data_IF_561617400689
#
_entry.id   IF_561617400689
#
_cell.length_a   1.000
_cell.length_b   1.000
_cell.length_c   1.000
_cell.angle_alpha   90.00
_cell.angle_beta   90.00
_cell.angle_gamma   90.00
#
_symmetry.space_group_name_H-M   'P 1'
#
loop_
_entity.id
_entity.type
_entity.pdbx_description
1 polymer ?
#
# COMPACT_ATOMS: atom_id res chain seq x y z
N UNK A 1 -24.44 -7.26 0.00
CA UNK A 1 -23.60 -6.24 0.08
C UNK A 1 -22.44 -6.29 -0.22
N UNK A 2 -22.28 -4.97 -1.30
CA UNK A 2 -21.36 -4.21 -2.33
C UNK A 2 -21.33 -2.96 -1.94
N UNK A 3 -19.82 -3.12 -1.90
CA UNK A 3 -19.32 -1.65 -1.69
C UNK A 3 -18.09 -1.56 -1.82
N UNK A 4 -17.35 -0.13 -2.04
CA UNK A 4 -16.29 0.74 -2.26
C UNK A 4 -15.45 1.48 -1.54
N UNK A 5 -14.13 1.39 -1.68
CA UNK A 5 -13.63 1.95 -0.06
C UNK A 5 -13.80 2.25 0.92
N UNK A 6 -13.63 0.98 1.44
CA UNK A 6 -13.53 0.31 2.62
C UNK A 6 -14.96 0.50 3.66
N UNK A 7 -15.67 0.96 3.21
CA UNK A 7 -16.98 1.36 3.77
C UNK A 7 -17.66 0.05 4.28
N UNK A 8 -17.34 -1.19 3.71
CA UNK A 8 -18.09 -2.93 3.83
C UNK A 8 -16.92 -2.82 4.81
N UNK A 9 -15.83 -3.03 4.83
CA UNK A 9 -15.05 -3.79 5.86
C UNK A 9 -15.08 -3.65 7.49
N UNK A 10 -15.77 -2.27 7.46
CA UNK A 10 -15.49 -2.08 9.22
C UNK A 10 -16.96 -2.49 9.68
N UNK A 11 -17.87 -2.85 9.26
CA UNK A 11 -18.85 -2.76 9.68
C UNK A 11 -18.97 -4.52 9.68
N UNK A 12 -18.94 -5.41 9.36
CA UNK A 12 -18.24 -7.04 9.26
C UNK A 12 -18.20 -7.28 10.64
N UNK A 13 -16.97 -7.02 11.14
CA UNK A 13 -16.22 -7.15 12.22
C UNK A 13 -16.52 -7.17 13.84
N UNK A 14 -17.41 -5.79 13.30
CA UNK A 14 -17.68 -5.13 15.15
C UNK A 14 -18.79 -6.01 16.06
N UNK A 15 -19.38 -7.10 15.25
CA UNK A 15 -20.53 -7.73 16.34
C UNK A 15 -20.84 -8.96 15.37
N UNK A 16 -20.83 -10.25 15.91
CA UNK A 16 -21.36 -11.66 15.19
C UNK A 16 -22.91 -11.66 15.09
N UNK A 17 -23.66 -10.47 15.40
CA UNK A 17 -24.78 -10.29 15.06
C UNK A 17 -25.67 -8.91 14.44
N UNK A 18 -24.13 -8.41 13.73
CA UNK A 18 -24.24 -7.05 13.80
C UNK A 18 -25.54 -5.91 13.12
N UNK A 19 -26.13 -7.03 11.90
CA UNK A 19 -27.06 -7.27 11.12
C UNK A 19 -28.72 -6.64 12.10
N UNK A 20 -28.57 -6.87 13.65
CA UNK A 20 -29.41 -7.08 14.25
C UNK A 20 -29.39 -6.02 15.14
N UNK A 21 -27.80 -5.42 16.05
CA UNK A 21 -27.10 -4.78 16.46
C UNK A 21 -26.46 -3.36 16.31
N UNK A 22 -27.19 -2.30 15.30
CA UNK A 22 -26.33 -1.87 14.62
C UNK A 22 -25.81 -0.76 15.81
N UNK A 23 -26.88 0.10 16.16
CA UNK A 23 -26.21 0.68 17.37
C UNK A 23 -24.79 0.60 18.26
N UNK A 24 -24.63 -0.49 18.68
CA UNK A 24 -23.47 -1.13 19.17
C UNK A 24 -22.45 -1.52 18.28
N UNK A 25 -22.96 -1.55 17.19
CA UNK A 25 -22.07 -1.52 15.91
C UNK A 25 -21.30 -0.34 15.94
N UNK A 26 -22.02 0.91 15.71
CA UNK A 26 -22.06 2.24 15.59
C UNK A 26 -21.15 3.03 16.46
N UNK A 27 -21.49 2.33 17.94
CA UNK A 27 -20.83 2.39 19.20
C UNK A 27 -19.15 2.23 19.57
N UNK A 28 -19.25 0.75 18.60
CA UNK A 28 -17.91 0.49 18.77
C UNK A 28 -16.80 1.55 17.67
N UNK A 29 -17.62 1.13 16.89
CA UNK A 29 -16.75 2.25 15.71
C UNK A 29 -16.42 3.49 16.00
N UNK A 30 -17.00 4.68 16.46
CA UNK A 30 -17.10 5.84 17.34
C UNK A 30 -16.09 5.56 18.70
N UNK A 31 -15.81 4.28 19.40
CA UNK A 31 -15.47 4.06 20.43
C UNK A 31 -13.56 4.19 19.81
N UNK A 32 -13.91 3.17 18.89
CA UNK A 32 -12.52 3.16 18.53
C UNK A 32 -11.62 4.08 17.64
N UNK A 33 -12.29 4.94 16.53
CA UNK A 33 -12.24 5.87 15.90
C UNK A 33 -11.84 7.10 16.85
N UNK A 34 -12.48 7.36 17.99
CA UNK A 34 -12.41 8.39 19.23
C UNK A 34 -11.01 8.00 20.04
N UNK A 35 -10.58 6.87 19.74
CA UNK A 35 -9.17 5.91 20.50
C UNK A 35 -8.27 6.43 20.01
N UNK A 36 -6.83 6.04 20.28
CA UNK A 36 -5.46 6.68 20.02
C UNK A 36 -4.79 5.77 18.81
N UNK A 37 -4.14 6.58 18.22
CA UNK A 37 -3.75 5.49 16.76
C UNK A 37 -2.93 4.71 17.10
N UNK A 38 -2.95 4.12 15.86
CA UNK A 38 -2.15 2.54 16.07
C UNK A 38 -0.70 2.91 16.35
N UNK A 39 0.15 2.12 17.33
CA UNK A 39 1.21 2.49 17.70
C UNK A 39 2.29 2.63 16.32
N UNK A 40 3.20 3.74 16.31
CA UNK A 40 4.21 3.18 15.09
C UNK A 40 5.11 2.40 15.17
N UNK A 41 5.17 1.78 16.32
CA UNK A 41 5.67 0.04 16.35
C UNK A 41 5.06 -1.06 15.82
N UNK A 42 3.83 -1.06 16.15
CA UNK A 42 2.92 -1.96 15.21
C UNK A 42 2.01 -1.86 14.09
N UNK A 43 2.46 -0.51 13.35
CA UNK A 43 2.49 -0.24 11.71
C UNK A 43 3.53 -0.65 11.13
N UNK A 44 4.81 -0.30 11.98
CA UNK A 44 5.91 -0.41 11.32
C UNK A 44 6.07 -2.45 11.41
N UNK A 45 6.40 -3.03 12.42
CA UNK A 45 6.22 -4.80 12.29
C UNK A 45 4.80 -5.10 11.47
N UNK A 46 4.41 -4.81 10.91
CA UNK A 46 2.79 -4.40 9.92
C UNK A 46 3.83 -4.66 8.70
N UNK A 47 4.21 -3.55 8.87
CA UNK A 47 5.20 -3.26 7.50
C UNK A 47 5.95 -4.07 7.07
N UNK A 48 6.58 -4.24 7.74
CA UNK A 48 7.65 -5.51 7.95
C UNK A 48 7.39 -6.89 7.50
N UNK A 49 5.83 -7.19 8.04
CA UNK A 49 5.55 -8.86 7.98
C UNK A 49 5.18 -8.45 6.32
N UNK A 50 4.37 -7.70 5.48
CA UNK A 50 4.36 -7.70 4.36
C UNK A 50 5.13 -7.64 3.36
N UNK A 51 6.46 -7.02 3.51
CA UNK A 51 7.89 -6.96 3.04
C UNK A 51 8.41 -8.05 2.88
N UNK A 52 8.77 -8.74 3.99
CA UNK A 52 8.95 -10.28 4.08
C UNK A 52 8.23 -11.76 3.61
N UNK A 53 6.76 -11.61 3.56
CA UNK A 53 5.88 -12.45 3.56
C UNK A 53 5.17 -12.67 2.64
N UNK A 54 5.50 -11.69 1.11
CA UNK A 54 4.81 -11.59 -0.20
C UNK A 54 5.66 -11.89 -0.89
N UNK A 55 5.74 -12.38 -1.86
CA UNK A 55 6.27 -12.51 -3.29
C UNK A 55 6.74 -11.18 -4.22
N UNK A 56 5.51 -10.58 -3.76
CA UNK A 56 5.21 -9.00 -4.20
C UNK A 56 5.16 -8.10 -2.94
N UNK A 57 6.16 -7.09 -3.08
CA UNK A 57 5.42 -5.72 -2.15
C UNK A 57 5.19 -4.34 -3.35
N UNK A 58 4.29 -3.83 -2.96
CA UNK A 58 3.81 -2.89 -3.64
C UNK A 58 3.12 -1.51 -2.71
N UNK A 59 2.81 -0.63 -3.38
CA UNK A 59 2.34 0.57 -2.54
C UNK A 59 1.43 0.61 -1.92
N UNK A 60 0.50 -0.29 -2.21
CA UNK A 60 -0.45 -0.71 -1.70
C UNK A 60 -0.68 -0.86 0.09
N UNK A 61 0.60 -2.07 -0.20
CA UNK A 61 1.40 -2.44 1.12
C UNK A 61 1.78 -1.47 2.08
N UNK A 62 2.19 -0.69 2.11
CA UNK A 62 2.71 0.87 2.45
C UNK A 62 1.65 1.48 2.89
N UNK A 63 0.53 1.26 2.05
CA UNK A 63 -1.10 2.24 2.27
C UNK A 63 -1.72 1.74 3.49
N UNK A 64 -1.16 0.30 3.23
CA UNK A 64 -2.20 -0.49 4.61
C UNK A 64 -1.88 -0.13 5.61
N UNK A 65 -0.37 -0.54 5.43
CA UNK A 65 0.11 0.23 7.17
C UNK A 65 0.32 1.04 7.82
N UNK A 66 0.72 1.99 6.78
CA UNK A 66 0.47 3.46 7.05
C UNK A 66 -0.44 4.54 6.92
N UNK A 67 -1.26 4.07 6.15
CA UNK A 67 -2.46 4.90 5.28
C UNK A 67 -3.63 4.42 6.51
N UNK A 68 -3.82 3.20 5.94
CA UNK A 68 -5.54 2.69 6.63
C UNK A 68 -5.43 2.61 8.32
N UNK A 69 -4.41 2.29 8.38
CA UNK A 69 -4.41 1.88 9.95
C UNK A 69 -4.49 3.45 10.73
N UNK A 70 -4.56 4.63 10.26
CA UNK A 70 -4.41 5.85 10.87
C UNK A 70 -5.32 6.38 10.59
N UNK A 71 -6.54 5.97 9.72
CA UNK A 71 -8.19 6.33 9.45
C UNK A 71 -8.86 5.05 9.68
N UNK A 72 -8.34 3.84 10.18
CA UNK A 72 -9.40 2.90 11.10
C UNK A 72 -9.12 2.79 12.12
N UNK A 73 -7.83 3.48 12.71
CA UNK A 73 -7.32 3.09 14.02
C UNK A 73 -6.87 1.57 14.47
N UNK A 74 -6.82 0.57 13.35
CA UNK A 74 -6.84 -0.76 13.87
C UNK A 74 -5.83 -1.77 13.09
N UNK A 75 -5.11 -2.52 12.98
CA UNK A 75 -4.96 -3.39 12.63
C UNK A 75 -5.32 -4.72 12.59
N UNK A 76 -6.21 -5.22 11.23
CA UNK A 76 -7.49 -6.14 10.92
C UNK A 76 -6.21 -7.67 10.02
N UNK A 77 -5.67 -8.16 10.44
CA UNK A 77 -5.15 -9.70 10.40
C UNK A 77 -5.47 -10.58 9.71
N UNK A 78 -7.21 -10.58 9.76
CA UNK A 78 -7.60 -11.67 9.83
C UNK A 78 -8.08 -11.74 7.97
N UNK A 79 -8.13 -12.69 7.61
CA UNK A 79 -8.87 -12.82 6.05
C UNK A 79 -9.82 -12.83 6.13
N UNK A 80 -10.34 -12.67 4.93
CA UNK A 80 -11.98 -12.53 4.20
C UNK A 80 -12.52 -13.84 4.41
N UNK A 81 -11.91 -14.85 4.16
CA UNK A 81 -12.54 -16.64 4.12
C UNK A 81 -12.34 -16.67 5.53
N UNK A 82 -11.55 -15.98 6.74
CA UNK A 82 -11.54 -16.31 8.05
C UNK A 82 -12.76 -15.98 8.93
N UNK A 83 -13.13 -14.29 8.48
CA UNK A 83 -13.97 -13.85 8.98
C UNK A 83 -15.34 -14.04 8.43
N UNK A 84 -15.56 -15.01 7.40
CA UNK A 84 -16.77 -15.44 6.63
C UNK A 84 -17.25 -16.56 7.51
N UNK A 85 -15.68 -17.81 7.68
CA UNK A 85 -15.84 -19.07 7.94
C UNK A 85 -16.75 -18.62 9.55
N UNK A 86 -16.41 -17.85 10.56
CA UNK A 86 -16.59 -17.18 11.67
C UNK A 86 -18.91 -16.77 11.78
N UNK A 87 -18.97 -16.18 10.27
CA UNK A 87 -20.52 -15.62 10.28
C UNK A 87 -20.83 -16.69 9.87
N UNK A 88 -20.40 -18.11 8.47
CA UNK A 88 -21.54 -18.95 8.50
C UNK A 88 -21.80 -20.13 9.32
N UNK A 89 -20.50 -19.79 10.39
CA UNK A 89 -21.00 -21.05 11.77
C UNK A 89 -21.98 -20.77 12.62
N UNK A 90 -22.11 -19.30 12.54
CA UNK A 90 -23.22 -18.57 13.56
C UNK A 90 -25.04 -19.37 13.15
N UNK A 91 -25.85 -19.11 14.28
CA UNK A 91 -27.22 -19.23 14.17
C UNK A 91 -28.08 -18.34 12.84
N UNK A 92 -27.33 -17.28 13.11
CA UNK A 92 -27.53 -15.98 12.04
C UNK A 92 -27.40 -15.68 11.07
N UNK A 93 -26.50 -16.98 10.15
CA UNK A 93 -25.88 -16.86 8.89
C UNK A 93 -26.74 -16.06 7.90
N UNK A 94 -28.17 -16.54 7.87
CA UNK A 94 -29.04 -15.80 7.12
C UNK A 94 -29.53 -14.61 7.14
N UNK A 95 -29.37 -14.16 8.38
CA UNK A 95 -29.57 -12.57 8.44
C UNK A 95 -28.23 -11.43 8.28
N UNK A 96 -27.09 -12.29 7.70
CA UNK A 96 -26.05 -11.37 7.12
C UNK A 96 -25.51 -11.26 5.79
N UNK A 97 -25.79 -10.13 4.87
CA UNK A 97 -25.83 -10.18 3.41
C UNK A 97 -24.54 -10.69 3.21
N UNK A 98 -24.34 -11.05 2.27
CA UNK A 98 -23.03 -11.86 1.22
C UNK A 98 -21.83 -10.65 1.13
N UNK A 99 -20.98 -10.15 1.10
CA UNK A 99 -19.92 -9.43 0.81
C UNK A 99 -19.50 -9.42 -0.23
N UNK A 100 -19.50 -8.69 -0.79
CA UNK A 100 -18.63 -8.39 -2.35
C UNK A 100 -17.62 -6.91 -2.48
N UNK A 101 -16.38 -7.06 -2.49
CA UNK A 101 -15.78 -6.20 -2.58
C UNK A 101 -15.22 -5.98 -4.06
N UNK A 102 -15.03 -4.63 -4.72
CA UNK A 102 -14.69 -4.31 -6.31
C UNK A 102 -13.68 -3.86 -6.11
N UNK A 103 -12.68 -3.86 -7.09
CA UNK A 103 -11.22 -3.53 -7.24
C UNK A 103 -11.68 -3.16 -9.03
N UNK A 104 -10.45 -2.94 -9.35
CA UNK A 104 -10.49 -2.67 -11.11
C UNK A 104 -8.78 -2.93 -11.25
N UNK A 105 -9.00 -3.66 -12.24
CA UNK A 105 -7.18 -4.41 -13.28
C UNK A 105 -6.85 -3.12 -13.92
N UNK A 106 -5.71 -2.46 -13.20
CA UNK A 106 -5.22 -1.10 -14.06
C UNK A 106 -4.93 -1.63 -15.34
N UNK A 107 -4.40 -2.65 -16.30
CA UNK A 107 -3.54 -3.04 -17.30
C UNK A 107 -4.98 -3.11 -18.33
N UNK A 108 -5.98 -3.88 -17.62
CA UNK A 108 -7.52 -3.79 -18.71
C UNK A 108 -7.85 -2.25 -18.62
N UNK A 109 -7.74 -1.58 -17.46
CA UNK A 109 -8.80 -0.35 -17.81
C UNK A 109 -7.23 0.58 -18.91
N UNK A 110 -6.36 0.76 -19.03
CA UNK A 110 -5.16 1.37 -19.46
C UNK A 110 -5.07 0.73 -20.94
N UNK A 111 -5.96 -0.61 -21.61
CA UNK A 111 -6.12 -1.42 -22.62
C UNK A 111 -6.50 -0.07 -24.23
N UNK A 112 -6.17 0.38 -25.00
CA UNK A 112 -6.21 1.12 -26.20
C UNK A 112 -6.79 0.70 -26.89
N UNK A 113 -6.74 -1.07 -27.20
CA UNK A 113 -7.20 -1.79 -28.17
C UNK A 113 -9.05 -2.22 -28.32
N UNK A 114 -9.75 -1.49 -28.90
CA UNK A 114 -10.96 -0.78 -28.84
C UNK A 114 -11.41 -2.91 -29.42
N UNK A 115 -10.72 -3.48 -30.12
CA UNK A 115 -10.88 -4.85 -30.33
C UNK A 115 -10.71 -6.14 -29.37
N UNK A 116 -10.20 -5.35 -27.76
CA UNK A 116 -9.89 -6.43 -27.22
C UNK A 116 -10.69 -5.53 -25.97
N UNK A 117 -11.34 -4.85 -26.12
CA UNK A 117 -12.07 -3.98 -24.76
C UNK A 117 -12.53 -4.83 -24.05
N UNK A 118 -11.61 -5.68 -22.80
CA UNK A 118 -11.51 -6.08 -21.38
C UNK A 118 -12.37 -5.25 -20.13
N UNK A 119 -13.43 -5.21 -19.65
CA UNK A 119 -14.22 -5.02 -18.59
C UNK A 119 -12.68 -5.41 -17.15
N UNK A 120 -12.66 -3.94 -16.90
CA UNK A 120 -11.44 -3.68 -16.18
C UNK A 120 -12.10 -4.27 -14.25
N UNK A 121 -13.66 -4.66 -14.67
CA UNK A 121 -13.79 -4.75 -12.81
C UNK A 121 -13.28 -6.11 -12.39
N UNK A 122 -13.24 -6.05 -11.33
CA UNK A 122 -12.69 -7.24 -10.83
C UNK A 122 -13.04 -7.34 -9.01
N UNK A 123 -13.63 -9.06 -9.04
CA UNK A 123 -14.50 -8.86 -8.09
C UNK A 123 -13.99 -9.72 -6.89
N UNK A 124 -14.30 -9.37 -5.54
CA UNK A 124 -13.30 -10.13 -4.58
C UNK A 124 -14.95 -10.28 -3.32
N UNK A 125 -14.87 -11.81 -3.34
CA UNK A 125 -15.79 -12.38 -2.05
C UNK A 125 -15.02 -13.64 -1.15
N UNK A 126 -15.86 -13.41 -0.18
CA UNK A 126 -15.18 -15.00 0.89
C UNK A 126 -15.31 -15.71 0.26
N UNK A 127 -15.69 -16.61 -0.72
CA UNK A 127 -15.86 -17.60 -1.67
C UNK A 127 -14.86 -17.09 -3.02
N UNK A 128 -14.65 -16.85 -3.94
CA UNK A 128 -14.38 -16.53 -4.66
C UNK A 128 -13.74 -14.73 -5.39
N UNK A 129 -12.27 -14.88 -5.86
CA UNK A 129 -11.81 -13.78 -6.72
C UNK A 129 -11.66 -13.95 -8.39
N UNK A 130 -12.39 -12.98 -9.09
CA UNK A 130 -12.30 -12.99 -10.08
C UNK A 130 -12.87 -11.58 -11.76
N UNK A 131 -13.03 -12.54 -13.08
CA UNK A 131 -13.48 -11.53 -13.30
C UNK A 131 -14.91 -11.98 -14.12
N UNK A 132 -15.81 -11.13 -14.01
CA UNK A 132 -17.44 -11.49 -14.32
C UNK A 132 -17.41 -11.92 -15.50
N UNK A 133 -17.22 -10.74 -16.47
CA UNK A 133 -17.22 -10.90 -17.78
C UNK A 133 -16.89 -12.45 -18.56
N UNK A 134 -15.74 -12.70 -18.70
CA UNK A 134 -15.24 -13.87 -18.53
C UNK A 134 -15.74 -15.28 -17.87
N UNK A 135 -16.18 -14.81 -16.83
CA UNK A 135 -16.65 -15.68 -15.61
C UNK A 135 -15.05 -16.94 -15.37
N UNK A 136 -14.00 -16.07 -15.46
CA UNK A 136 -12.76 -16.82 -14.71
C UNK A 136 -12.60 -16.12 -13.04
N UNK A 137 -12.55 -17.55 -12.31
CA UNK A 137 -12.75 -17.04 -10.54
C UNK A 137 -11.34 -18.13 -10.11
N UNK A 138 -11.06 -17.60 -9.30
CA UNK A 138 -10.25 -18.50 -8.04
C UNK A 138 -10.78 -18.33 -6.49
N UNK A 139 -10.79 -19.41 -5.68
CA UNK A 139 -11.22 -18.92 -4.56
C UNK A 139 -9.89 -17.84 -3.68
N UNK A 140 -10.50 -17.35 -3.17
CA UNK A 140 -10.27 -16.11 -2.53
C UNK A 140 -9.02 -16.40 -1.87
N UNK A 141 -8.60 -17.47 -1.08
CA UNK A 141 -7.90 -17.63 -0.87
C UNK A 141 -6.36 -18.01 -1.38
N UNK A 142 -6.52 -18.46 -2.70
CA UNK A 142 -5.65 -18.77 -3.55
C UNK A 142 -5.41 -17.11 -4.43
N UNK A 143 -5.92 -15.87 -4.33
CA UNK A 143 -6.04 -14.81 -4.71
C UNK A 143 -4.63 -14.40 -4.30
N UNK A 144 -3.59 -13.94 -5.64
CA UNK A 144 -2.48 -13.51 -5.28
C UNK A 144 -1.41 -14.81 -5.16
N UNK A 145 -1.86 -16.09 -5.92
CA UNK A 145 -0.57 -16.88 -5.51
C UNK A 145 -0.47 -17.17 -7.19
N UNK A 146 0.79 -18.05 -7.36
CA UNK A 146 0.97 -17.85 -8.57
C UNK A 146 0.54 -19.11 -9.51
N UNK A 147 -0.04 -19.17 -10.43
CA UNK A 147 -0.42 -20.12 -11.40
C UNK A 147 0.63 -20.16 -12.64
N UNK A 148 -0.13 -20.89 -13.74
CA UNK A 148 0.04 -21.09 -15.01
C UNK A 148 -0.34 -22.13 -16.07
N UNK A 149 -1.41 -21.98 -16.65
CA UNK A 149 -2.10 -22.56 -17.85
C UNK A 149 -3.43 -22.90 -16.75
N UNK A 150 -4.41 -22.66 -15.81
CA UNK A 150 -4.74 -22.87 -14.51
C UNK A 150 -4.23 -23.76 -13.58
N UNK A 151 -3.22 -23.69 -13.39
CA UNK A 151 -2.77 -24.87 -12.26
C UNK A 151 -1.90 -24.24 -11.40
N UNK A 152 -2.43 -24.18 -10.15
CA UNK A 152 -1.92 -23.34 -9.01
C UNK A 152 -0.04 -23.85 -8.62
N UNK A 153 0.38 -22.81 -9.39
CA UNK A 153 2.46 -23.32 -8.87
C UNK A 153 3.14 -22.99 -7.53
N UNK A 154 2.48 -22.11 -7.20
CA UNK A 154 3.12 -21.83 -5.66
C UNK A 154 1.64 -20.67 -4.63
N UNK A 155 1.38 -21.36 -3.47
CA UNK A 155 0.53 -20.94 -3.21
C UNK A 155 0.96 -19.65 -1.91
N UNK A 156 0.67 -18.77 -1.98
CA UNK A 156 0.87 -17.16 -1.51
C UNK A 156 -0.36 -17.01 -0.12
N UNK A 157 0.40 -16.57 1.27
CA UNK A 157 -0.49 -16.27 1.82
C UNK A 157 -2.12 -15.87 1.45
N UNK A 158 -3.37 -15.93 1.92
CA UNK A 158 -4.37 -15.08 1.46
C UNK A 158 -3.91 -13.41 1.75
N UNK A 159 -4.32 -12.68 1.46
CA UNK A 159 -4.65 -10.81 1.54
C UNK A 159 -5.60 -11.01 3.18
N UNK A 160 -4.72 -10.23 4.01
CA UNK A 160 -5.64 -9.70 5.09
C UNK A 160 -6.62 -8.54 4.94
N UNK A 161 -7.92 -8.37 5.62
CA UNK A 161 -8.66 -7.57 5.58
C UNK A 161 -8.21 -5.72 5.52
N UNK A 162 -6.71 -5.82 6.01
CA UNK A 162 -5.83 -4.39 6.57
C UNK A 162 -5.70 -3.99 4.44
N UNK A 163 -4.75 -5.12 4.24
CA UNK A 163 -4.94 -4.98 2.41
C UNK A 163 -5.93 -4.79 1.79
N UNK A 164 -6.85 -5.28 2.42
CA UNK A 164 -8.24 -5.81 1.17
C UNK A 164 -8.80 -3.91 1.44
N UNK A 165 -8.78 -3.63 2.38
CA UNK A 165 -9.10 -1.86 2.72
C UNK A 165 -8.47 -1.59 2.00
N UNK A 166 -6.83 -1.14 2.27
CA UNK A 166 -5.82 -0.91 0.99
C UNK A 166 -6.28 -0.50 -0.11
N UNK A 167 -6.36 -1.90 -0.85
CA UNK A 167 -6.27 -1.98 -2.21
C UNK A 167 -8.01 -1.60 -2.66
N UNK A 168 -9.09 -1.91 -1.78
CA UNK A 168 -10.55 -0.92 -2.09
C UNK A 168 -10.46 0.85 -1.97
N UNK A 169 -9.21 1.02 -1.38
CA UNK A 169 -9.20 2.45 -0.86
C UNK A 169 -7.86 3.21 -1.48
N UNK A 170 -7.74 2.62 -2.25
CA UNK A 170 -6.46 2.55 -3.34
C UNK A 170 -6.78 3.84 -4.83
N UNK A 171 -7.31 5.05 -4.26
CA UNK A 171 -7.26 6.04 -5.31
C UNK A 171 -5.94 6.86 -5.55
N UNK A 172 -5.34 6.60 -5.07
CA UNK A 172 -4.09 7.14 -4.94
C UNK A 172 -3.15 6.25 -6.22
N UNK A 173 -4.16 5.49 -6.52
CA UNK A 173 -2.91 4.80 -7.64
C UNK A 173 -3.01 4.98 -8.83
N UNK A 174 -3.91 5.60 -9.22
CA UNK A 174 -4.67 6.42 -10.55
C UNK A 174 -3.10 7.24 -10.84
N UNK A 175 -2.14 6.48 -11.90
CA UNK A 175 -0.81 7.23 -12.16
C UNK A 175 -1.45 8.77 -12.64
N UNK A 176 -1.80 8.62 -14.13
CA UNK A 176 -2.13 9.74 -14.16
C UNK A 176 -2.74 11.09 -13.34
N UNK A 177 -3.80 11.10 -12.84
CA UNK A 177 -3.79 11.72 -12.03
C UNK A 177 -2.95 12.48 -10.84
N UNK A 178 -2.25 11.41 -9.97
CA UNK A 178 -1.95 11.52 -9.18
C UNK A 178 -0.59 11.92 -8.84
N UNK A 179 0.39 11.73 -10.25
CA UNK A 179 1.76 12.00 -10.32
C UNK A 179 2.16 13.60 -10.24
N UNK A 180 0.91 14.37 -10.83
CA UNK A 180 0.92 15.83 -10.34
C UNK A 180 0.35 15.78 -9.35
N UNK A 181 -0.08 15.45 -8.53
CA UNK A 181 -0.09 15.98 -7.38
C UNK A 181 1.03 15.44 -6.10
N UNK A 182 1.29 14.12 -6.56
CA UNK A 182 2.47 13.48 -5.76
C UNK A 182 3.71 14.57 -5.68
N UNK A 183 3.86 14.85 -7.56
CA UNK A 183 4.86 15.66 -7.48
C UNK A 183 5.00 17.25 -7.27
N UNK A 184 3.99 17.40 -6.99
CA UNK A 184 3.70 18.99 -6.11
C UNK A 184 3.83 19.05 -4.66
N UNK A 185 3.55 17.78 -4.35
CA UNK A 185 3.88 17.46 -2.54
C UNK A 185 5.10 16.94 -2.52
N UNK A 186 5.86 16.54 -3.46
CA UNK A 186 7.79 16.15 -3.36
C UNK A 186 8.51 17.20 -3.67
N UNK A 187 7.54 18.61 -4.37
CA UNK A 187 8.40 19.42 -4.29
C UNK A 187 7.94 20.86 -3.56
N UNK A 188 6.88 20.52 -2.88
CA UNK A 188 6.27 21.15 -1.76
C UNK A 188 7.95 21.28 -0.78
N UNK A 189 8.32 22.54 -0.46
CA UNK A 189 10.03 22.55 0.24
C UNK A 189 9.41 22.76 1.73
N UNK A 190 7.94 22.54 2.26
CA UNK A 190 7.52 22.32 3.37
C UNK A 190 7.02 21.39 4.41
N UNK A 191 7.73 19.99 3.71
CA UNK A 191 8.14 18.54 4.45
C UNK A 191 9.70 18.87 5.55
N UNK A 192 8.93 19.27 6.42
CA UNK A 192 10.70 19.74 7.22
C UNK A 192 11.07 18.60 7.67
N UNK A 193 11.04 17.05 7.59
CA UNK A 193 11.80 16.07 7.36
C UNK A 193 12.68 15.36 6.26
N UNK A 194 11.96 15.33 5.39
CA UNK A 194 12.78 15.24 3.87
C UNK A 194 14.08 15.63 3.93
N UNK A 195 13.66 17.16 3.55
CA UNK A 195 14.97 17.89 3.09
C UNK A 195 15.77 18.44 4.27
N UNK A 196 15.99 18.03 5.55
CA UNK A 196 16.63 17.79 6.55
C UNK A 196 17.43 16.57 5.95
N UNK A 197 17.09 15.59 6.03
CA UNK A 197 18.30 14.28 5.43
C UNK A 197 18.52 14.36 3.87
N UNK A 198 18.12 15.20 3.08
CA UNK A 198 18.86 15.52 2.03
C UNK A 198 19.99 16.51 2.27
N UNK A 199 19.70 17.37 3.25
CA UNK A 199 20.85 18.27 3.05
C UNK A 199 21.93 17.79 4.32
N UNK A 200 21.15 16.79 5.16
CA UNK A 200 22.44 15.85 5.74
C UNK A 200 23.34 15.59 4.82
N UNK A 201 22.33 14.66 4.15
CA UNK A 201 23.61 13.16 2.80
C UNK A 201 24.25 14.31 1.65
N UNK A 202 23.84 15.98 1.72
CA UNK A 202 24.79 16.84 0.69
C UNK A 202 25.58 17.17 1.38
N UNK A 203 25.35 17.78 2.53
CA UNK A 203 26.69 18.37 3.06
C UNK A 203 27.60 16.91 3.87
N UNK A 204 27.42 15.99 3.80
CA UNK A 204 28.33 14.59 4.03
C UNK A 204 29.22 14.95 2.66
N UNK A 205 28.40 14.86 1.55
CA UNK A 205 28.83 14.45 0.18
C UNK A 205 30.39 15.67 0.30
N UNK A 206 29.45 17.13 0.20
CA UNK A 206 30.34 18.05 -0.02
C UNK A 206 31.65 18.42 1.11
N UNK A 207 31.17 17.59 2.29
CA UNK A 207 32.52 17.60 3.53
C UNK A 207 33.32 16.58 2.90
N UNK A 208 33.41 15.40 2.53
CA UNK A 208 34.02 14.06 2.21
C UNK A 208 35.03 15.06 0.75
N UNK A 209 34.51 15.55 -0.57
CA UNK A 209 34.80 16.46 -1.37
C UNK A 209 36.00 17.57 -0.77
N UNK A 210 35.64 18.68 0.15
CA UNK A 210 36.61 19.47 0.46
C UNK A 210 37.70 18.59 1.29
N UNK A 211 37.74 17.58 2.04
CA UNK A 211 39.06 16.78 2.46
C UNK A 211 39.25 16.37 1.69
N UNK A 212 38.88 15.83 0.58
CA UNK A 212 39.97 15.02 -0.67
C UNK A 212 40.50 16.66 -1.65
N UNK A 213 39.75 17.96 -1.74
CA UNK A 213 40.92 18.59 -2.08
C UNK A 213 41.38 19.84 -0.87
N UNK A 214 41.52 19.25 0.50
CA UNK A 214 42.50 19.95 0.87
C UNK A 214 41.80 20.82 1.72
N UNK A 215 40.84 21.38 1.82
CA UNK A 215 40.02 22.34 2.37
C UNK A 215 39.54 21.74 3.50
N UNK A 216 38.88 23.04 4.84
CA UNK A 216 38.82 23.01 5.63
C UNK A 216 37.29 22.66 5.97
N UNK A 217 36.72 21.54 6.28
CA UNK A 217 35.05 21.15 6.47
C UNK A 217 34.38 21.63 7.77
N UNK A 218 35.06 22.11 8.46
CA UNK A 218 34.42 22.38 9.58
C UNK A 218 33.19 22.94 9.99
N UNK A 219 32.81 23.69 8.66
CA UNK A 219 30.75 24.27 8.84
C UNK A 219 30.53 23.59 8.32
N UNK A 220 30.70 22.70 7.72
CA UNK A 220 29.68 21.41 6.92
C UNK A 220 29.57 20.19 8.13
N UNK A 221 30.65 20.38 8.80
CA UNK A 221 29.84 19.24 10.06
C UNK A 221 28.92 20.05 10.84
N UNK A 222 29.15 21.09 11.54
CA UNK A 222 28.60 21.95 12.51
C UNK A 222 27.09 21.97 11.77
N UNK A 223 26.75 21.91 10.31
CA UNK A 223 25.56 21.68 9.56
C UNK A 223 25.22 20.29 9.65
N UNK A 224 25.78 19.75 9.91
CA UNK A 224 25.63 17.87 9.49
C UNK A 224 24.86 17.92 11.01
N UNK A 225 25.88 17.90 12.10
CA UNK A 225 25.70 17.98 13.64
C UNK A 225 24.14 18.58 13.90
N UNK A 226 23.98 20.18 13.89
CA UNK A 226 22.74 20.88 14.16
C UNK A 226 21.83 20.18 13.50
N UNK A 227 21.86 19.81 11.92
CA UNK A 227 20.37 19.00 11.60
C UNK A 227 20.27 17.45 12.10
N UNK A 228 21.45 16.60 12.80
CA UNK A 228 21.33 15.41 13.38
C UNK A 228 20.04 15.81 14.36
N UNK A 229 20.60 16.69 15.48
CA UNK A 229 20.32 17.03 16.43
C UNK A 229 18.84 17.30 16.48
N UNK A 230 18.15 18.31 15.45
CA UNK A 230 17.07 18.44 15.05
C UNK A 230 15.94 17.16 14.48
N UNK A 231 16.88 16.53 14.15
CA UNK A 231 16.55 14.65 13.76
C UNK A 231 16.00 14.31 14.90
N UNK A 232 16.68 14.55 15.95
CA UNK A 232 16.42 13.41 16.97
C UNK A 232 17.54 12.36 17.12
N UNK A 233 18.57 12.44 15.88
CA UNK A 233 19.37 10.81 15.08
C UNK A 233 20.55 10.96 15.55
N UNK A 234 21.14 12.08 17.06
CA UNK A 234 22.11 11.62 17.23
C UNK A 234 22.99 11.05 18.60
N UNK A 235 23.00 10.13 18.54
CA UNK A 235 23.58 9.17 19.73
C UNK A 235 24.71 9.14 19.78
N UNK A 236 25.87 9.27 18.69
CA UNK A 236 27.70 9.51 18.71
C UNK A 236 27.67 10.18 19.26
N UNK A 237 29.14 10.39 19.87
CA UNK A 237 30.08 11.99 19.95
C UNK A 237 30.53 11.98 18.82
N UNK A 238 29.87 12.43 17.55
CA UNK A 238 30.19 12.91 16.40
C UNK A 238 31.73 13.78 16.29
N UNK A 239 32.70 12.97 16.49
CA UNK A 239 33.77 13.55 16.47
C UNK A 239 34.56 14.16 15.63
N UNK A 240 34.61 15.71 15.49
CA UNK A 240 35.31 15.66 14.47
C UNK A 240 37.17 15.70 14.31
N UNK A 241 37.73 14.92 12.94
CA UNK A 241 39.03 14.96 13.38
C UNK A 241 39.38 16.55 13.28
N UNK A 242 39.63 17.42 14.38
CA UNK A 242 40.07 18.59 14.39
C UNK A 242 41.74 18.61 14.17
N UNK A 243 42.26 20.04 13.55
CA UNK A 243 43.54 20.44 12.93
C UNK A 243 44.49 19.80 14.39
N UNK A 244 44.38 18.54 15.17
CA UNK A 244 45.69 18.45 15.96
C UNK A 244 46.07 17.02 15.39
N UNK A 245 45.73 16.17 14.60
CA UNK A 245 46.75 15.73 13.90
C UNK A 245 47.84 16.63 12.60
N UNK A 246 48.60 17.28 12.90
CA UNK A 246 48.92 17.92 11.56
C UNK A 246 50.62 16.80 11.31
N UNK A 247 50.57 15.71 11.55
CA UNK A 247 51.39 14.54 11.87
C UNK A 247 50.83 13.33 10.90
N UNK A 248 49.91 13.31 10.42
CA UNK A 248 49.02 12.13 9.88
C UNK A 248 48.67 12.33 8.57
N UNK A 249 49.30 11.36 7.76
CA UNK A 249 49.76 11.48 6.04
C UNK A 249 48.51 11.44 5.45
N UNK A 250 48.10 11.96 4.06
CA UNK A 250 46.73 11.73 3.18
C UNK A 250 46.35 10.79 3.50
N UNK A 251 46.49 9.31 3.65
CA UNK A 251 45.62 8.35 4.02
C UNK A 251 45.35 8.31 5.51
N UNK A 252 45.67 8.93 6.17
CA UNK A 252 45.24 8.49 7.76
C UNK A 252 43.84 9.85 7.81
N UNK A 253 44.25 10.29 7.06
CA UNK A 253 43.14 11.90 6.75
C UNK A 253 41.78 10.99 6.31
N UNK A 254 42.15 10.32 4.66
CA UNK A 254 41.16 9.32 4.17
C UNK A 254 40.45 8.84 4.99
N UNK A 255 40.79 7.79 5.74
CA UNK A 255 40.54 6.86 6.37
C UNK A 255 39.87 7.20 8.39
N UNK A 256 40.16 8.28 8.26
CA UNK A 256 39.56 9.05 9.47
C UNK A 256 38.08 9.34 8.72
N UNK A 257 38.37 10.07 7.37
CA UNK A 257 37.07 10.54 6.97
C UNK A 257 36.17 9.72 6.64
N UNK A 258 36.52 8.89 6.02
CA UNK A 258 35.91 7.40 5.89
C UNK A 258 34.83 6.80 7.30
N UNK A 259 35.79 6.86 8.25
CA UNK A 259 34.73 6.26 9.75
C UNK A 259 33.80 7.57 10.14
N UNK A 260 34.36 9.03 9.91
CA UNK A 260 33.22 10.29 9.83
C UNK A 260 32.11 9.59 9.32
N UNK A 261 32.20 9.29 8.25
CA UNK A 261 30.64 9.15 6.66
C UNK A 261 30.30 8.05 7.39
N UNK A 262 30.76 6.90 7.61
CA UNK A 262 30.07 5.45 8.20
C UNK A 262 29.18 5.88 9.88
N UNK A 263 30.16 6.73 10.89
CA UNK A 263 29.43 7.57 11.91
C UNK A 263 28.43 8.02 11.95
N UNK A 264 28.45 9.08 10.60
CA UNK A 264 27.37 10.14 10.40
C UNK A 264 25.77 9.43 9.59
N UNK A 265 25.88 8.09 8.61
CA UNK A 265 25.14 7.59 8.10
C UNK A 265 24.70 6.41 9.45
N UNK A 266 25.55 5.66 10.12
CA UNK A 266 25.03 5.17 11.06
C UNK A 266 24.04 5.94 12.02
N UNK A 267 24.61 6.94 12.70
CA UNK A 267 23.26 8.29 13.15
C UNK A 267 22.36 8.75 12.73
N UNK A 268 22.16 8.55 11.24
CA UNK A 268 21.46 9.08 10.75
C UNK A 268 20.21 7.73 10.61
N UNK A 269 20.99 6.70 10.12
CA UNK A 269 20.26 5.05 10.05
C UNK A 269 19.82 4.92 11.91
N UNK A 270 20.05 5.49 12.74
CA UNK A 270 19.70 5.38 14.24
C UNK A 270 19.05 6.05 14.40
N UNK A 271 18.67 7.63 14.05
CA UNK A 271 17.34 8.45 13.84
C UNK A 271 16.60 7.71 13.30
N UNK A 272 16.64 7.01 12.27
CA UNK A 272 15.91 6.18 11.17
C UNK A 272 15.83 4.35 11.92
N UNK A 273 16.42 4.12 13.10
CA UNK A 273 15.40 2.79 13.65
C UNK A 273 14.64 2.24 13.96
N UNK A 274 14.10 3.77 13.53
CA UNK A 274 11.77 3.82 13.15
C UNK A 274 11.93 3.27 11.51
N UNK A 275 12.36 3.18 11.06
CA UNK A 275 12.57 3.22 9.32
C UNK A 275 12.26 1.98 8.75
N UNK A 276 12.45 1.92 7.68
CA UNK A 276 12.53 0.34 6.69
C UNK A 276 14.09 -0.09 6.38
N UNK A 277 14.65 -1.34 6.59
CA UNK A 277 15.59 -1.69 6.41
C UNK A 277 16.40 -0.85 4.90
N UNK A 278 17.33 -0.79 4.46
CA UNK A 278 17.85 -0.14 3.68
C UNK A 278 17.03 -0.98 2.31
N UNK A 279 17.12 -2.24 2.32
CA UNK A 279 16.92 -3.12 1.53
C UNK A 279 15.45 -2.65 0.90
N UNK A 280 14.61 -2.64 2.02
CA UNK A 280 12.43 -2.42 2.06
C UNK A 280 12.48 -0.91 1.19
N UNK A 281 13.60 0.01 1.67
CA UNK A 281 14.33 1.23 1.56
C UNK A 281 13.95 1.75 -0.11
N UNK A 282 14.80 0.65 -0.45
CA UNK A 282 15.23 0.82 -1.99
C UNK A 282 14.17 -0.12 -2.58
N UNK A 283 13.79 -0.84 -2.09
CA UNK A 283 12.37 -1.56 -3.39
C UNK A 283 11.39 -0.22 -3.05
N UNK A 284 10.58 0.17 -2.20
CA UNK A 284 9.70 1.14 -1.80
C UNK A 284 9.79 2.51 -2.91
N UNK A 285 11.16 2.67 -3.13
CA UNK A 285 11.51 3.60 -4.13
C UNK A 285 11.69 2.97 -5.48
N UNK A 286 11.63 1.62 -5.77
CA UNK A 286 11.34 0.79 -6.74
C UNK A 286 9.72 1.10 -7.33
N UNK A 287 9.06 0.67 -5.93
CA UNK A 287 7.63 1.09 -6.41
C UNK A 287 6.98 1.78 -6.91
N UNK A 288 7.45 3.13 -6.04
CA UNK A 288 7.40 5.04 -6.93
C UNK A 288 7.46 5.06 -7.86
N UNK A 289 8.71 4.76 -8.13
CA UNK A 289 9.22 4.77 -9.39
C UNK A 289 8.45 3.92 -10.62
N UNK A 290 7.94 2.91 -10.37
CA UNK A 290 7.18 2.17 -11.65
C UNK A 290 5.98 2.42 -11.31
N UNK A 291 5.59 3.00 -9.68
CA UNK A 291 4.27 3.10 -9.88
C UNK A 291 3.41 1.97 -9.57
N UNK A 292 3.86 0.98 -9.02
CA UNK A 292 3.44 -0.56 -8.18
C UNK A 292 2.36 -0.25 -7.43
N UNK A 293 1.51 -0.64 -7.63
CA UNK A 293 -0.47 -0.60 -6.47
C UNK A 293 -0.23 -2.28 -7.05
N UNK A 294 -1.13 -2.69 -6.14
CA UNK A 294 -2.13 -4.23 -5.80
C UNK A 294 -1.18 -4.98 -6.97
N UNK A 295 -0.02 -5.16 -6.72
CA UNK A 295 1.24 -6.39 -7.28
C UNK A 295 0.31 -7.28 -7.25
N UNK A 296 -0.07 -8.70 -7.72
CA UNK A 296 -0.70 -9.77 -8.06
C UNK A 296 0.00 -10.53 -8.77
N UNK A 297 -0.15 -12.02 -8.66
CA UNK A 297 0.44 -12.81 -10.14
C UNK A 297 -0.94 -13.02 -10.55
N UNK A 298 -1.14 -13.35 -12.18
CA UNK A 298 -2.33 -13.33 -12.72
C UNK A 298 -2.60 -15.17 -12.77
N UNK A 299 -4.00 -15.11 -12.24
CA UNK A 299 -4.52 -16.41 -12.03
C UNK A 299 -4.74 -17.38 -13.20
N UNK A 300 -4.96 -16.36 -14.54
CA UNK A 300 -5.22 -17.28 -15.89
C UNK A 300 -4.35 -16.78 -16.66
N UNK A 301 -2.89 -16.91 -16.48
CA UNK A 301 -1.72 -16.73 -16.75
C UNK A 301 -1.24 -17.98 -17.89
N UNK A 302 -1.17 -17.97 -19.09
CA UNK A 302 -0.91 -18.74 -19.92
C UNK A 302 -2.23 -19.62 -20.01
N UNK A 303 -2.95 -19.50 -19.96
CA UNK A 303 -4.57 -20.13 -19.88
C UNK A 303 -4.78 -20.30 -21.31
N UNK A 304 -5.16 -21.18 -22.06
CA UNK A 304 -5.83 -21.57 -23.20
C UNK A 304 -7.06 -21.54 -23.64
N UNK A 305 -7.78 -21.14 -22.68
CA UNK A 305 -9.35 -20.72 -22.90
C UNK A 305 -9.98 -19.67 -23.55
N UNK A 306 -10.89 -19.97 -25.03
CA UNK A 306 -10.95 -18.61 -25.85
C UNK A 306 -11.70 -17.77 -24.90
N UNK A 307 -12.29 -17.98 -24.08
CA UNK A 307 -13.28 -17.19 -23.00
C UNK A 307 -12.25 -15.78 -22.49
N UNK A 308 -10.87 -16.52 -22.00
CA UNK A 308 -10.39 -15.65 -21.12
C UNK A 308 -9.47 -14.62 -22.50
N UNK A 309 -9.76 -13.35 -22.47
CA UNK A 309 -9.31 -12.26 -23.38
C UNK A 309 -7.68 -12.35 -23.41
N UNK A 310 -7.48 -11.84 -24.49
CA UNK A 310 -5.66 -12.07 -24.97
C UNK A 310 -4.81 -10.58 -23.82
N UNK A 311 -5.73 -9.80 -23.76
CA UNK A 311 -5.55 -8.71 -22.57
C UNK A 311 -4.98 -9.02 -21.26
N UNK A 312 -5.71 -10.15 -20.66
CA UNK A 312 -5.39 -10.77 -19.47
C UNK A 312 -4.18 -11.48 -19.45
N UNK A 313 -4.23 -12.32 -20.61
CA UNK A 313 -2.92 -13.37 -20.82
C UNK A 313 -1.77 -12.41 -21.40
N UNK A 314 -1.53 -11.48 -21.36
CA UNK A 314 -0.01 -10.24 -21.58
C UNK A 314 0.92 -10.51 -21.11
N UNK A 315 0.97 -11.03 -19.15
CA UNK A 315 1.51 -10.64 -18.27
C UNK A 315 1.40 -11.73 -17.11
N UNK A 316 2.11 -12.65 -16.60
CA UNK A 316 2.15 -13.05 -15.87
C UNK A 316 1.69 -12.67 -14.26
N UNK A 317 1.61 -10.75 -14.17
CA UNK A 317 1.45 -10.16 -13.11
C UNK A 317 0.14 -9.26 -13.81
N UNK A 318 -0.57 -8.68 -12.83
CA UNK A 318 -1.65 -8.13 -12.92
C UNK A 318 -1.22 -6.99 -11.50
N UNK A 319 -1.54 -5.69 -11.92
CA UNK A 319 -1.97 -4.64 -10.69
C UNK A 319 -3.40 -3.76 -10.52
N UNK A 320 -3.60 -3.77 -9.43
CA UNK A 320 -5.22 -3.59 -8.99
C UNK A 320 -5.28 -2.44 -8.47
N UNK A 321 -6.42 -1.57 -8.42
CA UNK A 321 -6.73 -0.60 -8.27
C UNK A 321 -7.95 -0.09 -7.72
N UNK A 322 -8.34 0.85 -6.74
CA UNK A 322 -9.54 1.75 -6.71
C UNK A 322 -10.86 1.46 -7.44
N UNK A 323 -11.69 0.78 -7.71
CA UNK A 323 -12.32 0.83 -8.23
C UNK A 323 -13.56 2.19 -8.75
N UNK A 324 -13.04 2.95 -7.52
CA UNK A 324 -13.83 4.30 -7.59
C UNK A 324 -12.92 5.26 -8.32
N UNK A 325 -12.49 4.74 -8.85
CA UNK A 325 -11.45 5.61 -10.15
C UNK A 325 -12.10 5.60 -11.40
N UNK A 326 -12.57 4.41 -11.54
CA UNK A 326 -13.79 3.80 -12.82
C UNK A 326 -14.91 4.53 -12.57
N UNK A 327 -15.72 4.32 -11.26
CA UNK A 327 -17.03 4.68 -11.41
C UNK A 327 -17.60 4.03 -9.66
N UNK A 328 -17.82 5.21 -9.06
CA UNK A 328 -18.16 5.52 -7.28
C UNK A 328 -19.03 4.68 -7.23
N UNK A 329 -19.67 3.81 -7.69
CA UNK A 329 -20.43 2.42 -7.82
C UNK A 329 -20.50 0.85 -7.60
N UNK A 330 -20.47 0.71 -6.91
CA UNK A 330 -19.57 -1.28 -7.51
C UNK A 330 -21.22 -2.03 -8.51
N UNK A 331 -22.03 -1.97 -9.59
CA UNK A 331 -22.99 -1.87 -9.58
C UNK A 331 -22.45 -3.03 -10.99
N UNK A 332 -21.26 -3.04 -11.22
CA UNK A 332 -21.08 -3.92 -11.78
C UNK A 332 -21.06 -5.30 -11.17
N UNK A 333 -20.67 -6.05 -10.47
CA UNK A 333 -20.93 -7.18 -9.63
C UNK A 333 -22.38 -7.16 -9.13
N UNK A 334 -22.88 -6.75 -8.74
CA UNK A 334 -24.83 -6.13 -8.20
C UNK A 334 -25.20 -7.01 -9.70
N UNK A 335 -25.13 -6.55 -10.99
CA UNK A 335 -25.56 -7.02 -12.16
C UNK A 335 -25.00 -8.13 -12.81
N UNK A 336 -24.16 -9.11 -12.38
CA UNK A 336 -23.81 -10.02 -12.29
C UNK A 336 -25.25 -11.21 -12.58
N UNK A 337 -25.48 -11.97 -14.04
CA UNK A 337 -26.50 -12.49 -14.22
C UNK A 337 -27.06 -13.46 -13.45
N UNK A 338 -25.95 -14.75 -12.95
CA UNK A 338 -26.20 -15.48 -11.85
C UNK A 338 -26.78 -15.05 -10.56
N UNK A 339 -26.58 -13.74 -10.14
CA UNK A 339 -27.52 -13.61 -8.93
C UNK A 339 -28.71 -13.04 -8.89
N UNK A 340 -29.40 -13.02 -9.90
CA UNK A 340 -30.70 -12.64 -10.34
C UNK A 340 -31.41 -11.70 -9.63
N UNK A 341 -30.86 -10.42 -9.14
CA UNK A 341 -31.16 -9.11 -8.15
C UNK A 341 -32.47 -8.64 -9.06
N UNK A 342 -33.30 -8.39 -8.33
CA UNK A 342 -34.70 -7.95 -8.37
C UNK A 342 -34.47 -6.57 -8.41
N UNK A 343 -33.80 -6.01 -6.95
CA UNK A 343 -33.79 -4.37 -6.26
C UNK A 343 -33.11 -4.31 -5.88
N UNK A 344 -32.19 -3.37 -6.41
CA UNK A 344 -30.71 -2.72 -6.03
C UNK A 344 -31.39 -1.47 -4.82
N UNK A 345 -30.49 -1.43 -3.93
CA UNK A 345 -30.48 -0.25 -2.90
C UNK A 345 -29.16 0.42 -3.04
N UNK A 346 -28.95 1.49 -3.58
CA UNK A 346 -27.81 1.96 -4.32
C UNK A 346 -27.89 3.36 -2.59
N UNK A 347 -26.67 3.95 -2.27
CA UNK A 347 -26.13 4.66 -1.40
C UNK A 347 -25.39 5.03 -1.41
N UNK A 348 -25.46 6.19 -2.14
CA UNK A 348 -24.28 7.22 -2.85
C UNK A 348 -23.72 8.17 -1.87
N UNK A 349 -21.99 8.23 -1.83
CA UNK A 349 -21.81 9.46 -0.59
C UNK A 349 -20.59 10.37 -1.55
N UNK A 350 -20.76 10.33 -2.92
CA UNK A 350 -19.95 11.11 -4.06
C UNK A 350 -20.24 12.84 -3.19
N UNK A 351 -18.99 13.57 -3.42
CA UNK A 351 -19.27 14.86 -2.68
C UNK A 351 -20.04 15.49 -3.90
N UNK A 352 -19.80 15.64 -5.16
CA UNK A 352 -20.43 16.05 -6.62
C UNK A 352 -22.02 15.70 -6.86
N UNK A 353 -22.41 15.84 -7.64
CA UNK A 353 -23.56 15.49 -7.95
C UNK A 353 -24.31 13.78 -8.07
N UNK A 354 -25.56 13.99 -6.71
CA UNK A 354 -25.54 12.04 -6.23
C UNK A 354 -26.03 11.13 -7.87
N UNK A 355 -26.08 11.96 -8.59
CA UNK A 355 -26.89 10.86 -9.99
C UNK A 355 -25.85 11.11 -11.17
N UNK A 356 -24.48 11.26 -10.86
CA UNK A 356 -23.50 11.36 -11.68
C UNK A 356 -23.13 9.92 -11.91
N UNK A 357 -23.29 9.21 -11.39
CA UNK A 357 -23.02 7.63 -11.33
C UNK A 357 -24.05 6.89 -11.82
N UNK A 358 -25.23 7.35 -11.86
CA UNK A 358 -26.68 6.53 -12.38
C UNK A 358 -26.52 7.39 -13.74
N UNK A 359 -25.92 8.46 -14.54
CA UNK A 359 -25.98 8.51 -15.47
C UNK A 359 -24.64 8.08 -16.82
N UNK A 360 -23.59 7.28 -15.88
CA UNK A 360 -22.71 6.66 -16.54
C UNK A 360 -23.51 5.31 -16.68
N UNK A 361 -24.60 4.91 -16.75
CA UNK A 361 -25.17 3.53 -16.72
C UNK A 361 -26.21 3.23 -17.85
#
# INVERSE_FOLDING_TARGET
MVGLLGSLVQLEKAEPDWSTKLETVTDKIIERLSGPAVSWGDTYEKLKKYYNGKDFFSLTDIWAAMGITTYVKEIDEHTLTDQWDHFSKSSTQWDHPFPIYTVIDKQCKQSEDEKDTVDPWFEISPYEAGYSLCGAFVDTSSFGSQFDNGSKKKLQPEMDMLYLQALCGSALADEVENKKFIWEYIKDPNSPHVEKCYQVLMDLADMNLCVLNGKDPSALHQSIRTTLNELNASKSQLSFPTEKQNLAGEEATKLNMKQHTEDVCNDLSLGFSFWPDVKMWTHIYDCMNQWIWGRNYDFVYNMKDEAVTPTLLKSETRDYEDAGLLLNSPYFSVLRKERNIDLIISLDFSEDNPFMVLYAF
#
